data_IF_776426064421
#
_entry.id   IF_776426064421
#
_cell.length_a   1.000
_cell.length_b   1.000
_cell.length_c   1.000
_cell.angle_alpha   90.00
_cell.angle_beta   90.00
_cell.angle_gamma   90.00
#
_symmetry.space_group_name_H-M   'P 1'
#
loop_
_entity.id
_entity.type
_entity.pdbx_description
1 polymer ?
#
# COMPACT_ATOMS: atom_id res chain seq x y z
N UNK A 1 -43.34 -17.48 25.12
CA UNK A 1 -42.43 -18.28 24.06
C UNK A 1 -42.00 -18.07 22.83
N UNK A 2 -43.07 -18.48 22.16
CA UNK A 2 -42.90 -17.98 20.33
C UNK A 2 -42.51 -16.55 19.86
N UNK A 3 -43.10 -15.68 20.73
CA UNK A 3 -42.73 -14.01 20.16
C UNK A 3 -41.42 -14.12 20.77
N UNK A 4 -41.15 -14.27 21.33
CA UNK A 4 -39.05 -13.90 21.71
C UNK A 4 -38.31 -15.06 20.62
N UNK A 5 -38.77 -15.91 20.60
CA UNK A 5 -38.17 -16.87 19.41
C UNK A 5 -38.64 -16.04 17.90
N UNK A 6 -38.97 -15.62 17.42
CA UNK A 6 -39.44 -15.02 16.55
C UNK A 6 -38.64 -13.14 16.46
N UNK A 7 -38.77 -12.82 17.10
CA UNK A 7 -38.05 -11.73 17.65
C UNK A 7 -36.31 -11.67 17.03
N UNK A 8 -35.90 -12.55 18.06
CA UNK A 8 -34.39 -12.99 18.09
C UNK A 8 -34.30 -13.34 16.21
N UNK A 9 -34.67 -14.69 15.59
CA UNK A 9 -34.50 -14.43 14.09
C UNK A 9 -34.41 -13.47 13.35
N UNK A 10 -35.33 -12.78 13.68
CA UNK A 10 -35.81 -11.19 12.74
C UNK A 10 -34.35 -10.44 12.97
N UNK A 11 -34.31 -10.39 14.67
CA UNK A 11 -32.78 -9.62 14.61
C UNK A 11 -31.41 -10.26 14.03
N UNK A 12 -31.24 -11.47 14.36
CA UNK A 12 -29.88 -12.21 13.58
C UNK A 12 -30.42 -11.85 12.18
N UNK A 13 -31.28 -12.14 11.45
CA UNK A 13 -31.18 -11.66 9.79
C UNK A 13 -31.19 -10.25 9.85
N UNK A 14 -31.35 -9.08 10.40
CA UNK A 14 -30.99 -7.82 10.18
C UNK A 14 -29.38 -7.48 10.38
N UNK A 15 -29.05 -8.24 11.49
CA UNK A 15 -27.54 -8.32 11.63
C UNK A 15 -27.02 -8.59 10.78
N UNK A 16 -27.03 -9.85 10.41
CA UNK A 16 -26.21 -10.54 9.25
C UNK A 16 -26.55 -9.71 7.67
N UNK A 17 -28.00 -8.99 7.38
CA UNK A 17 -28.33 -8.28 6.21
C UNK A 17 -27.22 -6.80 6.39
N UNK A 18 -27.03 -6.63 7.38
CA UNK A 18 -26.41 -5.47 7.61
C UNK A 18 -24.88 -5.34 7.30
N UNK A 19 -24.14 -6.71 7.88
CA UNK A 19 -23.36 -7.78 7.77
C UNK A 19 -22.41 -7.54 6.12
N UNK A 20 -23.32 -8.07 5.31
CA UNK A 20 -23.45 -8.57 3.96
C UNK A 20 -23.47 -6.68 3.50
N UNK A 21 -24.31 -5.93 3.53
CA UNK A 21 -24.64 -4.34 3.20
C UNK A 21 -23.33 -3.80 2.95
N UNK A 22 -22.58 -3.89 4.02
CA UNK A 22 -21.54 -3.36 4.56
C UNK A 22 -20.09 -4.03 3.86
N UNK A 23 -20.29 -5.29 3.66
CA UNK A 23 -19.44 -5.77 2.68
C UNK A 23 -19.27 -5.55 1.57
N UNK A 24 -20.60 -5.51 1.08
CA UNK A 24 -20.89 -5.63 -0.55
C UNK A 24 -20.36 -3.48 -0.72
N UNK A 25 -20.63 -2.35 0.18
CA UNK A 25 -20.12 -1.33 0.06
C UNK A 25 -18.47 -1.44 -0.03
N UNK A 26 -17.73 -1.90 0.55
CA UNK A 26 -16.26 -1.92 0.83
C UNK A 26 -15.68 -2.63 -0.48
N UNK A 27 -16.90 -3.51 -1.18
CA UNK A 27 -16.25 -4.06 -2.15
C UNK A 27 -16.52 -3.20 -3.50
N UNK A 28 -17.36 -2.39 -3.77
CA UNK A 28 -17.96 -1.38 -4.20
C UNK A 28 -16.68 -0.50 -4.25
N UNK A 29 -16.53 0.10 -3.07
CA UNK A 29 -15.55 1.27 -3.28
C UNK A 29 -14.16 0.57 -3.29
N UNK A 30 -13.75 -0.68 -3.63
CA UNK A 30 -12.45 -1.29 -3.64
C UNK A 30 -12.54 -1.32 -5.55
N UNK A 31 -13.42 -1.83 -6.05
CA UNK A 31 -13.47 -1.88 -7.50
C UNK A 31 -13.38 -0.54 -7.82
N UNK A 32 -14.11 0.63 -7.68
CA UNK A 32 -14.16 2.38 -7.82
C UNK A 32 -13.03 2.48 -8.23
N UNK A 33 -11.87 2.29 -6.53
CA UNK A 33 -10.20 2.41 -6.60
C UNK A 33 -9.85 1.93 -8.09
N UNK A 34 -9.73 0.57 -7.88
CA UNK A 34 -9.10 -0.02 -8.85
C UNK A 34 -9.74 0.25 -10.20
N UNK A 35 -10.57 0.17 -10.44
CA UNK A 35 -11.07 0.87 -12.14
C UNK A 35 -10.43 2.56 -12.12
N UNK A 36 -10.60 3.38 -11.15
CA UNK A 36 -10.08 4.79 -11.34
C UNK A 36 -8.74 4.77 -11.64
N UNK A 37 -7.82 3.75 -11.08
CA UNK A 37 -6.41 3.38 -10.99
C UNK A 37 -6.10 3.39 -12.56
N UNK A 38 -7.00 1.99 -12.76
CA UNK A 38 -6.80 1.45 -14.40
C UNK A 38 -7.03 2.24 -15.74
N UNK A 39 -7.98 2.98 -15.39
CA UNK A 39 -8.31 4.06 -16.49
C UNK A 39 -7.76 5.43 -16.17
N UNK A 40 -6.77 5.95 -15.38
CA UNK A 40 -5.73 7.11 -15.41
C UNK A 40 -4.54 6.55 -16.04
N UNK A 41 -3.73 5.30 -15.90
CA UNK A 41 -2.78 3.94 -16.16
C UNK A 41 -3.31 4.62 -17.95
N UNK A 42 -4.43 3.74 -18.49
CA UNK A 42 -4.45 3.87 -19.57
C UNK A 42 -4.80 5.20 -20.10
N UNK A 43 -4.61 5.93 -19.71
CA UNK A 43 -4.94 7.41 -20.53
C UNK A 43 -3.80 8.17 -20.66
N UNK A 44 -2.77 8.19 -19.85
CA UNK A 44 -1.49 8.81 -19.76
C UNK A 44 -0.37 8.54 -20.57
N UNK A 45 0.18 9.10 -21.29
CA UNK A 45 1.29 8.89 -22.05
C UNK A 45 2.39 9.16 -21.14
N UNK A 46 2.63 9.71 -19.96
CA UNK A 46 3.73 9.90 -19.00
C UNK A 46 3.61 9.01 -17.73
N UNK A 47 4.37 8.56 -16.90
CA UNK A 47 4.19 7.61 -16.31
C UNK A 47 4.79 8.04 -15.05
N UNK A 48 5.12 8.92 -14.89
CA UNK A 48 4.67 10.04 -13.95
C UNK A 48 3.06 10.60 -13.20
N UNK A 49 3.01 10.84 -14.14
CA UNK A 49 1.41 11.57 -13.93
C UNK A 49 0.25 10.43 -13.38
N UNK A 50 0.99 9.33 -14.36
CA UNK A 50 0.24 7.99 -13.73
C UNK A 50 0.29 7.43 -12.32
N UNK A 51 1.47 7.54 -11.95
CA UNK A 51 1.85 6.87 -10.73
C UNK A 51 1.69 7.91 -9.58
N UNK A 52 1.51 9.17 -9.94
CA UNK A 52 1.12 10.34 -9.13
C UNK A 52 -0.12 10.09 -8.37
N UNK A 53 -0.50 10.05 -9.50
CA UNK A 53 -2.78 10.24 -9.49
C UNK A 53 -3.01 8.71 -8.80
N UNK A 54 -2.53 7.40 -9.16
CA UNK A 54 -2.59 6.30 -8.48
C UNK A 54 -2.05 6.62 -6.69
N UNK A 55 -1.08 7.17 -6.60
CA UNK A 55 -0.45 7.39 -5.39
C UNK A 55 -1.94 8.31 -4.31
N UNK A 56 -1.77 9.52 -4.85
CA UNK A 56 -3.02 10.54 -4.34
C UNK A 56 -4.12 9.62 -4.54
N UNK A 57 -4.99 8.69 -5.06
CA UNK A 57 -6.19 8.56 -5.17
C UNK A 57 -6.07 6.86 -3.83
N UNK A 58 -4.91 6.23 -3.76
CA UNK A 58 -4.49 5.59 -2.57
C UNK A 58 -4.64 6.01 -1.32
N UNK A 59 -4.00 7.28 -1.75
CA UNK A 59 -4.05 7.75 0.17
C UNK A 59 -5.21 8.45 0.42
N UNK A 60 -6.09 9.04 -0.30
CA UNK A 60 -7.20 9.57 0.03
C UNK A 60 -8.19 8.14 0.00
N UNK A 61 -8.51 7.48 -0.71
CA UNK A 61 -9.02 5.80 0.28
C UNK A 61 -8.94 5.03 0.74
N UNK A 62 -7.61 4.76 1.29
CA UNK A 62 -6.88 4.02 2.19
C UNK A 62 -6.74 4.92 3.53
N UNK A 63 -6.21 6.30 3.55
CA UNK A 63 -6.56 6.93 4.72
C UNK A 63 -4.86 6.68 5.13
N UNK A 64 -3.74 6.86 4.21
CA UNK A 64 -2.44 6.51 4.29
C UNK A 64 -2.07 8.38 5.09
N UNK A 65 -0.98 8.24 5.80
CA UNK A 65 -0.10 9.76 5.50
C UNK A 65 0.58 10.14 4.71
N UNK A 66 1.45 8.76 4.10
CA UNK A 66 2.34 8.87 2.46
C UNK A 66 2.29 7.61 2.17
N UNK A 67 2.85 7.87 0.73
CA UNK A 67 2.96 7.18 -0.03
C UNK A 67 4.32 7.13 -1.16
N UNK A 68 4.74 6.16 -1.60
CA UNK A 68 6.09 6.51 -2.61
C UNK A 68 5.75 5.58 -3.22
N UNK A 69 6.70 5.23 -4.63
CA UNK A 69 6.74 4.58 -5.53
C UNK A 69 8.87 4.52 -5.60
N UNK A 70 9.28 3.43 -5.89
CA UNK A 70 10.60 3.24 -6.10
C UNK A 70 10.40 2.31 -7.37
N UNK A 71 10.93 3.02 -8.53
CA UNK A 71 11.27 2.02 -10.13
C UNK A 71 12.57 1.79 -10.46
N UNK A 72 13.23 0.79 -10.67
CA UNK A 72 14.35 0.21 -10.72
C UNK A 72 14.73 1.00 -12.34
N UNK A 73 16.03 1.32 -12.43
CA UNK A 73 16.65 2.51 -13.42
C UNK A 73 17.57 1.07 -13.37
N UNK A 74 17.52 0.60 -14.60
CA UNK A 74 18.05 -0.45 -14.99
C UNK A 74 19.65 -0.21 -15.93
N UNK A 75 19.63 0.91 -15.94
CA UNK A 75 21.26 1.67 -16.11
C UNK A 75 22.38 2.03 -15.24
N UNK A 76 21.26 2.43 -13.90
CA UNK A 76 22.28 2.67 -12.62
C UNK A 76 22.32 1.58 -11.95
N UNK A 77 21.58 0.28 -12.30
CA UNK A 77 20.86 -0.65 -11.27
C UNK A 77 20.58 -0.39 -9.88
N UNK A 78 20.00 0.64 -9.43
CA UNK A 78 19.12 1.39 -8.37
C UNK A 78 17.65 1.34 -9.00
N UNK A 79 17.32 1.45 -7.53
CA UNK A 79 15.91 1.86 -7.66
C UNK A 79 15.59 3.39 -7.20
N UNK A 80 15.26 4.08 -8.43
CA UNK A 80 14.90 5.13 -8.23
C UNK A 80 13.20 5.72 -7.77
N UNK A 81 13.45 7.32 -6.74
CA UNK A 81 12.05 7.37 -6.30
C UNK A 81 11.16 8.18 -7.83
N UNK A 82 10.50 7.30 -8.00
CA UNK A 82 9.46 7.86 -8.80
C UNK A 82 8.56 8.68 -9.02
N UNK A 83 7.78 8.44 -7.84
CA UNK A 83 6.65 9.47 -7.10
C UNK A 83 6.15 9.30 -5.62
N UNK A 84 5.83 10.44 -5.10
CA UNK A 84 5.78 10.03 -3.62
C UNK A 84 4.69 11.44 -3.67
N UNK A 85 3.82 10.88 -2.22
CA UNK A 85 2.74 12.24 -2.19
C UNK A 85 2.76 12.18 0.03
N UNK A 86 2.93 13.18 0.60
CA UNK A 86 2.98 12.79 1.68
C UNK A 86 4.74 13.17 2.61
N UNK A 87 5.71 13.05 1.57
CA UNK A 87 6.70 13.48 2.10
C UNK A 87 7.15 15.02 1.47
N UNK A 88 8.18 15.45 2.74
CA UNK A 88 8.71 16.58 2.24
C UNK A 88 9.60 16.63 1.27
N UNK A 89 9.83 18.25 0.30
CA UNK A 89 10.88 18.00 -0.68
C UNK A 89 12.19 17.63 -0.43
N UNK A 90 12.38 17.82 0.60
CA UNK A 90 13.88 17.64 1.68
C UNK A 90 14.05 16.07 1.40
N UNK A 91 12.96 15.24 2.58
CA UNK A 91 12.87 13.67 2.30
C UNK A 91 13.40 13.51 1.34
N UNK A 92 11.61 13.66 -0.04
CA UNK A 92 11.90 13.46 -1.33
C UNK A 92 13.91 13.32 -1.70
N UNK A 93 14.16 14.16 -1.82
CA UNK A 93 15.89 14.24 -2.24
C UNK A 93 16.21 13.35 -1.46
N UNK A 94 16.16 13.12 -0.13
CA UNK A 94 17.16 12.38 0.69
C UNK A 94 17.00 10.89 0.52
N UNK A 95 15.41 10.66 -0.80
CA UNK A 95 15.00 9.45 -0.79
C UNK A 95 15.15 9.00 -2.06
N UNK A 96 15.58 9.82 -2.87
CA UNK A 96 16.05 9.99 -4.10
C UNK A 96 16.27 8.27 -5.29
N UNK A 97 17.41 7.95 -4.46
CA UNK A 97 17.76 6.32 -4.73
C UNK A 97 18.05 5.24 -3.73
N UNK A 98 17.70 4.16 -3.59
CA UNK A 98 17.93 2.81 -3.11
C UNK A 98 18.71 1.92 -3.90
N UNK A 99 19.80 1.61 -2.88
CA UNK A 99 20.88 0.16 -3.37
C UNK A 99 19.66 -0.75 -3.60
N UNK A 100 19.39 -2.03 -4.68
CA UNK A 100 18.77 -3.06 -4.53
C UNK A 100 18.79 -3.94 -3.51
N UNK A 101 20.34 -3.92 -2.65
CA UNK A 101 20.15 -4.75 -1.30
C UNK A 101 19.75 -4.19 -0.11
N UNK A 102 19.53 -2.40 -0.64
CA UNK A 102 19.58 -1.71 1.03
C UNK A 102 18.25 -1.94 1.92
N UNK A 103 18.12 -2.66 2.97
CA UNK A 103 16.94 -2.16 3.88
C UNK A 103 15.51 -2.75 3.10
N UNK A 104 14.52 -2.01 3.52
CA UNK A 104 13.05 -2.54 3.28
C UNK A 104 12.78 -2.73 2.16
N UNK A 105 13.40 -1.97 1.43
CA UNK A 105 12.79 -1.86 -0.22
C UNK A 105 13.50 -2.56 -0.92
N UNK A 106 15.28 -2.93 -0.60
CA UNK A 106 15.76 -3.81 -1.26
C UNK A 106 15.18 -5.27 -1.05
N UNK A 107 15.06 -5.25 -0.08
CA UNK A 107 14.10 -6.96 0.86
C UNK A 107 13.04 -7.06 0.11
N UNK A 108 12.03 -6.30 -0.12
CA UNK A 108 10.74 -6.78 -1.08
C UNK A 108 11.40 -6.66 -2.04
N UNK A 109 12.17 -5.96 -2.86
CA UNK A 109 12.32 -6.27 -4.37
C UNK A 109 13.25 -7.60 -4.71
N UNK A 110 13.92 -7.75 -3.73
CA UNK A 110 14.43 -8.68 -4.02
C UNK A 110 13.82 -10.40 -3.62
N UNK A 111 12.79 -10.34 -2.26
CA UNK A 111 12.12 -11.33 -2.37
C UNK A 111 10.85 -11.37 -3.28
N UNK A 112 10.48 -10.28 -3.48
CA UNK A 112 8.90 -10.61 -4.43
C UNK A 112 8.02 -10.44 -3.74
N UNK A 113 8.29 -10.53 -2.33
CA UNK A 113 7.29 -10.28 -1.39
C UNK A 113 7.16 -8.95 -0.42
N UNK A 114 5.55 -8.89 0.31
CA UNK A 114 5.14 -7.54 0.26
C UNK A 114 5.50 -7.46 2.08
N UNK A 115 6.39 -6.74 2.52
CA UNK A 115 6.11 -6.40 4.16
C UNK A 115 5.39 -5.19 4.70
N UNK A 116 5.07 -5.95 5.98
CA UNK A 116 4.35 -5.25 6.82
C UNK A 116 4.76 -4.94 7.96
N UNK A 117 4.13 -3.60 8.76
CA UNK A 117 4.42 -3.23 10.43
C UNK A 117 3.81 -2.69 10.90
N UNK A 118 3.44 -3.17 11.90
CA UNK A 118 1.85 -2.39 12.33
C UNK A 118 2.36 -1.08 13.39
N UNK A 119 3.53 -2.05 14.19
CA UNK A 119 4.35 -1.15 14.70
C UNK A 119 5.90 -1.07 15.14
N UNK A 120 6.74 -0.41 14.25
CA UNK A 120 7.90 -0.43 14.19
C UNK A 120 8.74 0.03 15.72
N UNK A 121 8.11 0.21 16.35
CA UNK A 121 8.80 0.50 17.70
C UNK A 121 8.78 -1.09 18.38
N UNK A 122 8.23 -1.84 18.16
CA UNK A 122 8.08 -3.26 18.98
C UNK A 122 8.43 -4.55 17.88
N UNK A 123 8.81 -4.16 16.02
CA UNK A 123 8.57 -5.71 15.89
C UNK A 123 10.51 -6.10 15.75
N UNK A 124 10.32 -6.86 16.23
CA UNK A 124 11.55 -7.58 16.66
C UNK A 124 12.33 -7.51 15.74
N UNK A 125 11.11 -8.31 14.00
CA UNK A 125 12.11 -8.81 12.98
C UNK A 125 12.60 -7.10 12.46
N UNK A 126 12.52 -6.37 12.62
CA UNK A 126 12.77 -5.20 12.63
C UNK A 126 14.55 -4.50 13.58
N UNK A 127 14.44 -5.02 14.18
CA UNK A 127 15.99 -4.82 14.71
C UNK A 127 17.15 -4.57 14.01
N UNK A 128 17.11 -5.64 13.21
CA UNK A 128 18.45 -6.04 12.44
C UNK A 128 18.54 -4.68 11.23
N UNK A 129 17.37 -4.38 10.90
CA UNK A 129 17.36 -4.14 9.52
C UNK A 129 17.56 -2.58 9.68
N UNK A 130 19.16 -2.02 8.93
CA UNK A 130 19.87 -0.79 9.37
C UNK A 130 18.91 0.51 9.06
N UNK A 131 17.61 0.51 8.22
CA UNK A 131 16.72 1.54 7.94
C UNK A 131 15.67 1.83 8.90
N UNK A 132 15.87 1.00 9.77
CA UNK A 132 14.45 1.10 11.46
C UNK A 132 14.85 2.66 12.09
N UNK A 133 15.88 3.11 12.31
CA UNK A 133 16.28 4.16 12.54
C UNK A 133 15.98 5.48 11.86
N UNK A 134 16.30 5.27 10.30
CA UNK A 134 16.13 6.29 9.83
C UNK A 134 14.18 6.47 9.10
N UNK A 135 13.68 5.02 9.46
CA UNK A 135 12.05 5.46 9.43
C UNK A 135 11.23 5.55 10.73
N UNK A 136 12.16 5.92 11.56
CA UNK A 136 11.54 6.09 12.66
C UNK A 136 11.73 7.74 13.22
N UNK A 137 12.96 8.02 12.46
CA UNK A 137 13.22 9.80 12.52
C UNK A 137 12.64 10.61 11.50
N UNK A 138 11.94 9.95 11.01
CA UNK A 138 10.93 10.39 9.75
C UNK A 138 9.49 11.09 10.25
N UNK A 139 9.26 9.91 11.46
CA UNK A 139 7.86 10.34 12.45
C UNK A 139 6.78 9.30 11.83
N UNK A 140 7.48 8.38 10.91
CA UNK A 140 6.53 6.88 10.46
C UNK A 140 6.37 6.12 12.01
N UNK A 141 4.98 5.65 12.20
CA UNK A 141 5.12 4.54 13.08
C UNK A 141 5.00 3.40 12.72
N UNK A 142 4.24 3.18 11.42
CA UNK A 142 3.97 1.97 10.76
C UNK A 142 3.73 1.97 9.24
N UNK A 143 3.90 0.98 8.74
CA UNK A 143 4.04 0.70 7.31
C UNK A 143 4.18 -0.34 6.49
N UNK A 144 3.37 -0.33 4.98
CA UNK A 144 3.55 -1.70 3.88
C UNK A 144 4.42 -1.13 3.20
N UNK A 145 5.17 -2.23 2.64
CA UNK A 145 5.14 -1.83 1.25
C UNK A 145 5.46 -3.50 0.50
N UNK A 146 4.83 -3.31 -0.62
CA UNK A 146 4.98 -4.14 -1.86
C UNK A 146 5.48 -4.04 -3.44
N UNK A 147 6.30 -5.27 -3.77
CA UNK A 147 6.65 -5.41 -4.61
C UNK A 147 5.79 -4.49 -6.06
N UNK A 148 6.24 -3.89 -7.01
CA UNK A 148 5.19 -3.72 -8.51
C UNK A 148 6.39 -4.95 -9.22
N UNK A 149 5.37 -5.73 -9.86
CA UNK A 149 5.94 -6.97 -10.89
C UNK A 149 5.56 -6.61 -12.17
N UNK A 150 6.25 -6.74 -13.18
CA UNK A 150 6.36 -6.71 -14.58
C UNK A 150 6.59 -8.54 -14.95
N UNK A 151 4.97 -9.30 -15.19
CA UNK A 151 5.12 -10.92 -15.31
C UNK A 151 5.38 -11.33 -13.82
N UNK A 152 6.50 -11.93 -13.31
CA UNK A 152 7.30 -12.90 -11.98
C UNK A 152 8.38 -11.92 -11.87
N UNK A 153 8.90 -10.59 -12.26
CA UNK A 153 9.64 -10.25 -12.12
C UNK A 153 9.30 -9.06 -11.37
N UNK A 154 9.84 -8.82 -10.41
CA UNK A 154 10.15 -6.87 -9.66
C UNK A 154 10.82 -6.16 -10.29
N UNK A 155 9.94 -5.19 -10.64
CA UNK A 155 10.45 -3.75 -11.39
C UNK A 155 10.42 -2.34 -10.24
N UNK A 156 9.88 -2.50 -9.08
CA UNK A 156 9.56 -1.55 -8.52
C UNK A 156 9.40 -2.13 -7.20
N UNK A 157 9.26 -0.87 -5.91
CA UNK A 157 8.49 -1.39 -4.85
C UNK A 157 7.41 0.09 -4.76
N UNK A 158 6.23 -0.29 -3.93
CA UNK A 158 5.29 0.55 -3.47
C UNK A 158 5.21 0.44 -2.28
N UNK A 159 4.94 1.84 -1.55
CA UNK A 159 5.31 2.13 -0.02
C UNK A 159 4.19 2.72 0.24
N UNK A 160 3.43 2.35 1.60
CA UNK A 160 2.54 3.05 2.68
C UNK A 160 2.88 3.23 4.07
N UNK A 161 2.96 4.35 4.16
CA UNK A 161 3.01 4.63 5.53
C UNK A 161 2.34 5.50 6.61
N UNK A 162 2.09 5.05 8.07
CA UNK A 162 1.47 5.95 8.32
C UNK A 162 2.49 6.66 10.17
N UNK A 163 2.13 8.01 10.49
CA UNK A 163 2.81 8.72 11.56
C UNK A 163 1.79 7.64 12.90
N UNK A 164 0.64 6.90 12.90
CA UNK A 164 0.33 6.26 14.02
C UNK A 164 0.56 5.10 13.98
N UNK A 165 0.47 4.05 14.76
CA UNK A 165 0.33 2.41 15.04
C UNK A 165 -0.82 1.74 14.12
N UNK A 166 -0.95 1.00 13.02
CA UNK A 166 -2.05 0.44 11.96
C UNK A 166 -1.72 -0.64 12.27
N UNK A 167 -3.09 -1.37 12.32
CA UNK A 167 -3.17 -2.98 11.87
C UNK A 167 -3.99 -2.40 10.55
N UNK A 168 -3.17 -3.64 9.79
CA UNK A 168 -3.59 -4.06 8.59
C UNK A 168 -4.38 -5.14 8.20
N UNK A 169 -5.65 -4.41 7.49
CA UNK A 169 -6.51 -5.85 7.54
C UNK A 169 -6.59 -6.45 6.09
N UNK A 170 -6.16 -8.10 6.08
CA UNK A 170 -6.10 -8.88 4.93
C UNK A 170 -6.72 -8.18 3.37
N UNK A 171 -8.46 -8.00 3.70
CA UNK A 171 -8.64 -7.18 2.34
C UNK A 171 -7.90 -5.77 1.84
N UNK A 172 -7.68 -4.70 3.06
CA UNK A 172 -6.97 -3.78 2.40
C UNK A 172 -5.71 -4.22 1.47
N UNK A 173 -4.57 -5.39 2.61
CA UNK A 173 -3.55 -5.72 1.90
C UNK A 173 -3.39 -6.04 0.11
N UNK A 174 -4.53 -6.87 0.17
CA UNK A 174 -4.94 -7.30 -1.28
C UNK A 174 -5.49 -6.42 -2.31
N UNK A 175 -5.72 -5.62 -1.66
CA UNK A 175 -6.25 -4.58 -2.18
C UNK A 175 -4.65 -3.55 -2.77
N UNK A 176 -3.99 -3.47 -2.23
CA UNK A 176 -2.99 -2.60 -2.45
C UNK A 176 -2.07 -3.69 -3.57
N UNK A 177 -1.99 -5.00 -3.00
CA UNK A 177 -1.16 -5.51 -4.02
C UNK A 177 -1.70 -5.85 -5.53
N UNK A 178 -3.15 -5.28 -5.43
CA UNK A 178 -3.71 -5.46 -6.71
C UNK A 178 -3.94 -4.34 -7.46
N UNK A 179 -3.31 -3.03 -7.00
CA UNK A 179 -2.72 -1.78 -7.64
C UNK A 179 -1.37 -1.83 -7.62
N UNK A 180 -0.44 -2.49 -7.18
CA UNK A 180 0.80 -2.85 -7.11
C UNK A 180 1.28 -3.44 -8.55
N UNK A 181 0.04 -4.60 -8.56
CA UNK A 181 0.07 -5.35 -9.77
C UNK A 181 -0.31 -4.36 -10.91
N UNK A 182 -1.26 -3.88 -10.79
CA UNK A 182 -1.27 -2.99 -12.24
C UNK A 182 -0.62 -1.85 -12.43
N UNK A 183 -0.25 -1.34 -11.50
CA UNK A 183 1.06 -0.24 -11.96
C UNK A 183 1.93 -1.11 -12.77
N UNK A 184 2.68 -2.52 -12.44
CA UNK A 184 3.52 -2.86 -13.30
C UNK A 184 3.29 -3.79 -14.35
N UNK A 185 2.06 -3.64 -14.80
CA UNK A 185 1.57 -3.78 -16.30
C UNK A 185 0.89 -2.79 -17.20
N UNK A 186 1.65 -1.59 -16.48
CA UNK A 186 1.45 -0.05 -17.16
C UNK A 186 2.44 0.18 -17.81
#
# INVERSE_FOLDING_TARGET
>A
IRLLTSMSEQLAVAVEKAGLFRQSERRLQQLSVLNTIGTAVSQSLDLDVVLKQAIEKMIEALNFDASWIYILDSSEGKLRLQAHHGLSEELAHSMNSRELSAGITGTIFQTGERLVFEDFSNDVQYKQISSRRKILSLGFASSAGFPIKASDRAIGVLHLANKTKRHFAPDELQLIESIAQEIGVA
#
